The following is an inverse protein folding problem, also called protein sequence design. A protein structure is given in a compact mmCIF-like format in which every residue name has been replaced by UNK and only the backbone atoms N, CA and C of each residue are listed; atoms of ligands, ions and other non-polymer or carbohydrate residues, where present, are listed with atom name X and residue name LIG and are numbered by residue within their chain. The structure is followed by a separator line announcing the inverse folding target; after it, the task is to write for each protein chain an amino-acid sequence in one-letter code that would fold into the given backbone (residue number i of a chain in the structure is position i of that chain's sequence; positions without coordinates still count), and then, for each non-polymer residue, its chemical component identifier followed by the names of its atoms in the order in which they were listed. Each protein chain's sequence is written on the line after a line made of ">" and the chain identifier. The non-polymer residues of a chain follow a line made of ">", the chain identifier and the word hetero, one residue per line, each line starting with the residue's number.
data_IF_792276179200
#
_entry.id   IF_792276179200
#
_cell.length_a   1.000
_cell.length_b   1.000
_cell.length_c   1.000
_cell.angle_alpha   90.00
_cell.angle_beta   90.00
_cell.angle_gamma   90.00
#
_symmetry.space_group_name_H-M   'P 1'
#
loop_
_entity.id
_entity.type
_entity.pdbx_description
1 polymer ?
#
# COMPACT_ATOMS: atom_id res chain seq x y z
N UNK A 1 -4.61 -8.55 1.25
CA UNK A 1 -5.56 -7.61 0.96
C UNK A 1 -4.96 -6.22 0.97
N UNK A 2 -5.57 -5.72 0.21
CA UNK A 2 -5.05 -4.54 0.28
C UNK A 2 -5.29 -3.74 1.87
N UNK A 3 -4.33 -3.07 2.24
CA UNK A 3 -4.50 -2.20 3.61
C UNK A 3 -5.93 -1.06 3.60
N UNK A 4 -6.45 -0.68 4.43
CA UNK A 4 -7.24 0.22 4.84
C UNK A 4 -7.23 1.33 3.90
N UNK A 5 -8.56 0.39 2.90
CA UNK A 5 -9.06 1.70 1.67
C UNK A 5 -9.74 3.13 2.51
N UNK A 6 -9.51 4.30 1.83
CA UNK A 6 -9.66 5.73 2.11
C UNK A 6 -10.13 6.22 1.29
N UNK A 7 -11.54 7.06 1.35
CA UNK A 7 -12.75 7.58 0.19
C UNK A 7 -11.62 8.94 0.33
N UNK A 8 -11.19 9.45 -0.85
CA UNK A 8 -10.23 11.02 -1.11
C UNK A 8 -11.07 11.97 -2.39
N UNK A 9 -11.67 12.78 -1.89
CA UNK A 9 -11.76 13.92 -3.23
C UNK A 9 -10.98 14.77 -3.89
N UNK A 10 -11.38 15.33 -4.68
CA UNK A 10 -10.22 15.96 -5.63
C UNK A 10 -11.08 16.83 -5.82
N UNK A 11 -10.80 18.24 -6.47
CA UNK A 11 -11.40 19.52 -6.78
C UNK A 11 -12.64 19.39 -7.67
N UNK A 12 -12.99 18.27 -8.69
CA UNK A 12 -14.08 17.83 -9.46
C UNK A 12 -14.36 16.32 -9.64
N UNK A 13 -13.78 15.72 -8.60
CA UNK A 13 -13.62 14.42 -8.73
C UNK A 13 -14.00 13.65 -7.17
N UNK A 14 -14.00 12.12 -7.17
CA UNK A 14 -13.10 11.77 -6.29
C UNK A 14 -13.37 9.93 -6.14
N UNK A 15 -12.68 9.22 -5.07
CA UNK A 15 -12.42 7.98 -5.39
C UNK A 15 -11.87 7.04 -4.04
N UNK A 16 -11.07 6.50 -4.27
CA UNK A 16 -10.35 5.27 -3.02
C UNK A 16 -9.04 5.16 -3.48
N UNK A 17 -8.64 5.32 -2.28
CA UNK A 17 -6.74 5.25 -2.34
C UNK A 17 -6.89 4.39 -1.43
N UNK A 18 -5.66 3.21 -1.37
CA UNK A 18 -5.46 2.41 -0.54
C UNK A 18 -3.58 1.88 -0.86
N UNK A 19 -2.88 1.36 0.04
CA UNK A 19 -1.63 0.97 -0.52
C UNK A 19 -1.83 -0.53 -0.66
N UNK A 20 -0.58 -1.23 -1.61
CA UNK A 20 -1.10 -2.58 -2.19
C UNK A 20 0.44 -2.73 -2.84
N UNK A 21 0.61 -3.75 -2.91
CA UNK A 21 1.91 -4.37 -3.77
C UNK A 21 1.08 -5.65 -4.63
N UNK A 22 1.70 -6.00 -6.05
CA UNK A 22 1.82 -6.83 -6.89
C UNK A 22 2.46 -8.21 -6.73
N UNK A 23 2.16 -9.09 -6.73
CA UNK A 23 3.13 -10.84 -6.75
C UNK A 23 2.76 -11.91 -7.70
N UNK A 24 3.46 -12.46 -8.27
CA UNK A 24 3.03 -13.41 -9.04
C UNK A 24 3.11 -15.04 -8.48
N UNK A 25 3.24 -14.45 -6.98
CA UNK A 25 3.45 -16.11 -6.39
C UNK A 25 3.19 -15.71 -4.78
N UNK A 26 3.31 -16.62 -3.81
CA UNK A 26 3.48 -16.18 -2.57
C UNK A 26 4.62 -15.47 -1.96
N UNK A 27 4.70 -14.19 -2.04
CA UNK A 27 6.07 -13.42 -1.84
C UNK A 27 6.21 -12.53 -0.44
N UNK A 28 7.34 -12.54 0.32
CA UNK A 28 6.91 -11.40 0.88
C UNK A 28 6.38 -10.26 0.80
N UNK A 29 6.06 -9.51 1.94
CA UNK A 29 5.43 -7.90 1.54
C UNK A 29 6.56 -6.69 1.77
N UNK A 30 6.84 -6.36 0.94
CA UNK A 30 8.38 -5.07 1.31
C UNK A 30 7.88 -3.98 0.18
N UNK A 31 9.13 -3.27 0.31
CA UNK A 31 9.26 -1.71 0.20
C UNK A 31 10.03 -1.48 -1.61
N UNK A 32 10.08 -2.50 -1.80
CA UNK A 32 10.60 -2.02 -3.40
C UNK A 32 9.16 -2.33 -4.10
N UNK A 33 8.28 -3.36 -3.57
CA UNK A 33 6.84 -3.40 -4.77
C UNK A 33 5.49 -2.43 -3.99
N UNK A 34 5.69 -2.06 -2.83
CA UNK A 34 5.11 -1.31 -2.09
C UNK A 34 4.62 0.39 -2.94
N UNK A 35 3.42 0.04 -3.02
CA UNK A 35 2.61 1.25 -3.75
C UNK A 35 1.76 2.01 -3.45
N UNK A 36 1.28 3.40 -3.25
CA UNK A 36 0.07 4.37 -2.54
C UNK A 36 -0.52 4.30 -4.05
N UNK A 37 -1.81 3.57 -4.24
CA UNK A 37 -3.09 3.63 -5.37
C UNK A 37 -3.83 4.60 -5.40
N UNK A 38 -4.43 5.13 -5.94
CA UNK A 38 -5.57 5.94 -6.10
C UNK A 38 -6.37 5.48 -7.26
N UNK A 39 -7.60 5.41 -7.13
CA UNK A 39 -8.30 5.32 -8.30
C UNK A 39 -9.79 6.09 -8.17
N UNK A 40 -10.09 6.98 -9.14
CA UNK A 40 -11.52 7.50 -8.86
C UNK A 40 -11.91 8.03 -10.36
N UNK A 41 -13.08 8.94 -10.31
CA UNK A 41 -13.31 8.97 -11.19
C UNK A 41 -14.04 11.04 -10.94
N UNK A 42 -14.19 11.87 -12.17
CA UNK A 42 -14.79 12.75 -12.26
C UNK A 42 -16.11 12.84 -11.77
N UNK A 43 -17.00 14.23 -11.23
CA UNK A 43 -18.12 14.65 -11.15
C UNK A 43 -19.18 14.12 -12.26
N UNK A 44 -18.70 14.72 -13.31
CA UNK A 44 -19.52 14.13 -14.81
C UNK A 44 -19.65 12.98 -15.22
N UNK A 45 -18.63 12.41 -14.62
CA UNK A 45 -18.32 10.53 -15.15
C UNK A 45 -17.66 10.53 -16.21
N UNK A 46 -16.95 11.82 -17.24
CA UNK A 46 -16.06 11.60 -18.42
C UNK A 46 -14.71 11.01 -18.01
N UNK A 47 -14.02 11.42 -16.90
CA UNK A 47 -12.73 10.82 -16.91
C UNK A 47 -12.41 10.11 -15.51
N UNK A 48 -11.65 8.75 -15.96
CA UNK A 48 -11.42 7.45 -14.86
C UNK A 48 -9.91 7.97 -14.78
N UNK A 49 -9.31 8.23 -13.41
CA UNK A 49 -8.08 8.78 -12.84
C UNK A 49 -7.76 7.58 -12.18
N UNK A 50 -6.30 6.97 -12.52
CA UNK A 50 -5.40 6.47 -11.66
C UNK A 50 -4.31 7.13 -11.18
N UNK A 51 -3.56 7.26 -9.94
CA UNK A 51 -2.43 7.65 -9.99
C UNK A 51 -1.90 6.18 -8.96
N UNK A 52 -0.33 5.93 -9.23
CA UNK A 52 0.75 5.32 -8.82
C UNK A 52 1.98 5.64 -8.50
N UNK A 53 2.18 5.68 -7.12
CA UNK A 53 3.22 6.33 -6.18
C UNK A 53 4.17 5.35 -5.36
N UNK A 54 5.22 5.09 -5.73
CA UNK A 54 6.10 4.14 -4.08
C UNK A 54 5.84 5.08 -3.32
N UNK A 55 5.72 4.53 -2.29
CA UNK A 55 6.04 4.67 -0.74
C UNK A 55 6.50 3.39 -0.09
N UNK A 56 7.26 3.31 0.41
CA UNK A 56 7.73 2.60 1.45
C UNK A 56 7.20 2.64 3.15
N UNK A 57 7.37 1.81 4.13
CA UNK A 57 7.05 1.52 5.07
C UNK A 57 8.07 1.30 6.14
N UNK A 58 8.50 1.87 7.06
CA UNK A 58 9.45 1.64 7.94
C UNK A 58 9.54 0.20 8.67
N UNK A 59 8.39 -0.72 8.67
CA UNK A 59 8.44 -1.52 9.25
C UNK A 59 8.54 -2.96 8.38
N UNK A 60 9.04 -2.54 7.12
CA UNK A 60 8.95 -3.57 5.88
C UNK A 60 10.55 -3.74 5.70
N UNK A 61 10.73 -5.11 5.62
CA UNK A 61 11.81 -5.15 4.87
C UNK A 61 12.40 -4.40 2.99
N UNK A 62 13.17 -4.31 2.57
CA UNK A 62 13.39 -3.36 1.42
C UNK A 62 13.38 -4.48 0.27
N UNK A 63 13.64 -6.05 0.42
CA UNK A 63 13.00 -6.29 -0.85
C UNK A 63 12.21 -8.07 -0.46
N UNK A 64 12.01 -8.40 -1.42
CA UNK A 64 11.27 -9.86 -1.55
C UNK A 64 11.84 -11.39 -1.42
N UNK A 65 12.82 -10.44 -1.16
CA UNK A 65 13.96 -11.76 -0.37
C UNK A 65 13.65 -12.34 1.20
N UNK A 66 12.59 -13.19 1.30
CA UNK A 66 12.43 -14.09 2.44
C UNK A 66 13.66 -14.02 4.20
N UNK A 67 14.74 -13.90 3.19
CA UNK A 67 15.87 -13.72 4.34
C UNK A 67 16.19 -12.17 4.56
N UNK A 68 15.59 -11.69 4.02
CA UNK A 68 16.05 -9.95 3.76
C UNK A 68 15.87 -9.83 5.59
N UNK A 69 16.68 -8.34 5.79
CA UNK A 69 16.88 -8.24 7.09
C UNK A 69 15.68 -7.12 7.23
N UNK A 70 14.72 -7.67 8.49
CA UNK A 70 13.80 -7.02 9.11
C UNK A 70 13.96 -5.66 9.81
N UNK A 71 13.29 -4.67 9.65
CA UNK A 71 12.82 -3.47 10.37
C UNK A 71 12.82 -3.99 11.81
N UNK A 72 12.65 -3.08 12.72
CA UNK A 72 12.26 -3.72 14.04
C UNK A 72 10.74 -3.50 14.20
N UNK A 73 10.46 -4.33 14.84
CA UNK A 73 8.70 -4.59 14.63
C UNK A 73 8.23 -4.80 13.06
N UNK A 74 8.74 -5.42 12.26
CA UNK A 74 8.48 -6.19 10.95
C UNK A 74 8.47 -7.51 11.08
N UNK A 75 7.33 -8.35 10.64
CA UNK A 75 7.03 -9.87 10.14
C UNK A 75 8.25 -10.30 9.43
N UNK A 76 8.46 -11.69 10.01
CA UNK A 76 9.09 -12.67 9.22
C UNK A 76 7.95 -13.67 8.57
N UNK A 77 8.36 -13.32 7.02
CA UNK A 77 7.95 -14.18 5.95
C UNK A 77 7.88 -15.68 6.66
N UNK A 78 6.85 -16.50 6.52
CA UNK A 78 6.83 -17.96 6.94
C UNK A 78 7.63 -18.80 5.71
N UNK A 79 8.31 -20.19 6.51
CA UNK A 79 8.47 -21.22 5.21
C UNK A 79 7.84 -21.74 5.21
N UNK A 80 6.78 -21.59 3.81
CA UNK A 80 6.44 -21.89 2.70
C UNK A 80 6.44 -23.38 2.49
N UNK A 81 7.64 -23.86 2.93
CA UNK A 81 8.21 -25.25 2.45
C UNK A 81 7.77 -26.15 3.28
N UNK A 82 7.59 -25.71 4.79
CA UNK A 82 7.37 -26.65 5.65
C UNK A 82 5.87 -26.85 5.77
N UNK A 83 5.75 -27.93 6.70
CA UNK A 83 4.04 -28.30 7.02
C UNK A 83 3.15 -26.91 7.92
N UNK A 84 3.66 -26.29 8.58
CA UNK A 84 3.08 -25.86 9.56
C UNK A 84 3.12 -24.24 8.95
N UNK A 85 3.31 -24.04 7.24
CA UNK A 85 3.25 -22.90 6.36
C UNK A 85 1.70 -21.73 6.48
N UNK A 86 1.92 -20.96 7.15
CA UNK A 86 0.89 -20.15 7.36
C UNK A 86 1.06 -18.73 6.43
N UNK A 87 1.00 -18.69 5.30
CA UNK A 87 0.76 -17.99 4.47
C UNK A 87 -0.54 -16.42 4.91
N UNK A 88 -1.67 -17.28 4.88
CA UNK A 88 -3.31 -16.84 5.05
C UNK A 88 -2.38 -15.64 7.06
N UNK A 89 -1.73 -16.28 7.41
CA UNK A 89 -2.09 -15.62 8.62
C UNK A 89 -0.61 -14.18 8.63
N UNK A 90 0.39 -14.74 7.70
CA UNK A 90 1.29 -13.49 7.43
C UNK A 90 0.56 -12.44 6.84
N UNK A 91 -0.32 -12.47 5.80
CA UNK A 91 -0.38 -11.52 5.15
C UNK A 91 -1.76 -11.12 5.96
N UNK A 92 -2.62 -11.73 6.95
CA UNK A 92 -3.61 -10.57 8.14
C UNK A 92 -2.75 -10.24 8.88
N UNK A 93 -1.86 -10.39 9.34
CA UNK A 93 -0.85 -9.72 10.06
C UNK A 93 0.07 -8.67 9.42
N UNK A 94 0.60 -8.84 8.78
CA UNK A 94 1.02 -7.75 7.82
C UNK A 94 0.11 -6.46 7.20
N UNK A 95 -1.31 -7.09 7.06
CA UNK A 95 -2.29 -6.07 6.90
C UNK A 95 -2.12 -5.30 8.04
N UNK A 96 -2.39 -5.97 9.16
CA UNK A 96 -3.06 -5.22 10.49
C UNK A 96 -1.87 -4.08 11.14
N UNK A 97 -0.56 -5.06 10.51
CA UNK A 97 0.83 -3.96 11.04
C UNK A 97 0.40 -2.41 10.62
N UNK A 98 0.95 -2.70 9.11
CA UNK A 98 0.50 -1.59 7.90
C UNK A 98 -0.80 -0.62 8.23
N UNK A 99 -1.97 -0.96 8.66
CA UNK A 99 -2.92 -0.91 9.19
C UNK A 99 -2.79 0.34 10.54
N UNK A 100 -2.43 -0.45 11.49
CA UNK A 100 -1.48 0.22 12.91
C UNK A 100 -0.24 1.16 12.58
N UNK A 101 0.53 1.34 11.84
CA UNK A 101 1.81 2.09 11.61
C UNK A 101 1.10 3.66 10.80
N UNK A 102 1.65 4.24 11.54
CA UNK A 102 1.37 5.98 11.74
C UNK A 102 1.47 6.07 9.83
N UNK A 103 0.07 7.26 9.56
CA UNK A 103 0.54 8.00 7.98
C UNK A 103 1.65 8.64 7.77
N UNK A 104 2.09 9.27 9.17
CA UNK A 104 3.26 10.34 8.67
C UNK A 104 4.61 9.58 8.79
N UNK A 105 4.44 8.13 9.35
CA UNK A 105 5.79 7.13 9.07
C UNK A 105 6.64 6.48 8.18
N UNK A 106 5.38 6.60 7.06
CA UNK A 106 5.89 6.41 5.35
C UNK A 106 6.98 6.95 5.14
N UNK A 107 7.27 6.91 3.84
CA UNK A 107 8.12 7.59 2.61
C UNK A 107 7.80 7.49 1.69
N UNK A 108 7.09 8.18 0.89
CA UNK A 108 6.50 9.80 1.35
C UNK A 108 5.70 9.38 2.09
N UNK A 109 5.17 10.82 3.29
CA UNK A 109 3.73 10.07 3.84
C UNK A 109 2.52 9.86 3.23
N UNK A 110 1.56 9.62 3.94
CA UNK A 110 0.73 9.56 3.17
C UNK A 110 -0.25 10.71 2.91
N UNK A 111 -0.08 11.37 4.43
CA UNK A 111 -0.86 12.45 4.17
C UNK A 111 -0.49 13.68 3.23
N UNK A 112 0.79 13.26 2.31
CA UNK A 112 1.27 14.10 1.52
C UNK A 112 1.23 13.59 -0.38
N UNK A 113 0.67 12.28 -0.10
CA UNK A 113 -0.04 11.29 -1.22
C UNK A 113 -1.36 11.77 -1.30
N UNK A 114 -1.64 11.94 -0.34
CA UNK A 114 -3.49 12.52 -0.05
C UNK A 114 -3.44 13.65 -0.65
N UNK A 115 -2.72 14.62 0.04
CA UNK A 115 -2.79 16.32 -0.13
C UNK A 115 -2.79 16.64 -2.03
N UNK A 116 -1.66 15.35 -2.30
CA UNK A 116 -1.46 15.71 -4.06
C UNK A 116 -2.59 15.38 -4.98
N UNK A 117 -3.29 14.59 -4.56
CA UNK A 117 -4.78 13.82 -4.83
C UNK A 117 -6.06 14.78 -4.83
N UNK A 118 -6.03 15.04 -3.57
CA UNK A 118 -6.95 16.27 -3.05
C UNK A 118 -6.55 17.92 -4.07
N UNK A 119 -5.21 18.16 -4.32
CA UNK A 119 -4.85 19.42 -5.50
C UNK A 119 -5.38 18.96 -6.75
N UNK A 120 -5.74 17.73 -7.31
CA UNK A 120 -5.90 17.73 -8.24
C UNK A 120 -7.57 18.35 -9.16
N UNK A 121 -6.95 18.76 -9.91
CA UNK A 121 -7.89 19.33 -11.29
C UNK A 121 -7.98 18.83 -12.44
N UNK A 122 -9.44 17.98 -12.69
CA UNK A 122 -9.09 17.95 -14.65
C UNK A 122 -9.72 18.44 -15.19
N UNK A 123 -9.23 18.75 -16.62
CA UNK A 123 -9.18 20.28 -17.28
C UNK A 123 -9.53 19.28 -18.74
N UNK A 124 -10.55 19.33 -19.67
CA UNK A 124 -10.41 18.47 -20.83
C UNK A 124 -8.84 19.15 -21.95
#
# INVERSE_FOLDING_TARGET
>A
MPPKIQTISFQNGGGVRFLSECAQYAAPVNNYDLFYHFQGVTRDGAYYIIAIFPISAPVLAETSDAAAVLPSGGIAFPDITGPNADLQGYYSAITKLLNGTSADSFTPTINQLDVLIESMQIVP
#
